data_IF_771892684851
#
_entry.id   IF_771892684851
#
_cell.length_a   1.000
_cell.length_b   1.000
_cell.length_c   1.000
_cell.angle_alpha   90.00
_cell.angle_beta   90.00
_cell.angle_gamma   90.00
#
_symmetry.space_group_name_H-M   'P 1'
#
loop_
_entity.id
_entity.type
_entity.pdbx_description
1 polymer ?
#
# COMPACT_ATOMS: atom_id res chain seq x y z
N UNK A 1 23.68 -33.94 41.84
CA UNK A 1 22.86 -33.39 40.96
C UNK A 1 22.21 -32.06 41.48
N UNK A 2 22.80 -31.09 40.62
CA UNK A 2 22.93 -30.05 40.72
C UNK A 2 22.53 -29.13 39.35
N UNK A 3 22.01 -29.04 38.28
CA UNK A 3 22.09 -28.72 37.56
C UNK A 3 21.27 -27.15 37.64
N UNK A 4 22.23 -26.50 37.95
CA UNK A 4 21.79 -25.27 37.79
C UNK A 4 20.95 -24.65 36.33
N UNK A 5 20.09 -24.57 35.97
CA UNK A 5 19.60 -24.19 35.07
C UNK A 5 19.90 -22.84 34.55
N UNK A 6 20.98 -22.87 33.89
CA UNK A 6 21.39 -21.33 33.12
C UNK A 6 20.38 -20.45 32.51
N UNK A 7 19.37 -20.03 32.98
CA UNK A 7 18.55 -19.37 32.09
C UNK A 7 18.88 -18.07 31.84
N UNK A 8 20.06 -17.91 30.98
CA UNK A 8 20.34 -16.73 30.19
C UNK A 8 18.60 -16.07 29.78
N UNK A 9 19.04 -15.02 30.16
CA UNK A 9 17.72 -13.74 29.78
C UNK A 9 17.82 -13.37 28.46
N UNK A 10 16.71 -13.91 27.96
CA UNK A 10 16.96 -13.56 26.36
C UNK A 10 16.96 -12.19 26.28
N UNK A 11 17.59 -11.72 25.19
CA UNK A 11 18.43 -10.06 24.67
C UNK A 11 17.07 -9.58 23.57
N UNK A 12 16.84 -10.33 23.18
CA UNK A 12 15.74 -10.01 21.95
C UNK A 12 14.25 -10.29 22.88
N UNK A 13 13.62 -8.82 22.48
CA UNK A 13 12.34 -8.26 23.35
C UNK A 13 11.83 -7.07 22.61
N UNK A 14 12.76 -6.66 21.25
CA UNK A 14 12.42 -5.43 21.06
C UNK A 14 11.56 -5.17 19.62
N UNK A 15 10.53 -4.94 19.23
CA UNK A 15 10.06 -4.37 18.30
C UNK A 15 9.40 -3.52 17.93
N UNK A 16 8.88 -3.15 16.82
CA UNK A 16 8.81 -1.50 16.23
C UNK A 16 7.24 -1.33 16.46
N UNK A 17 6.07 -1.09 16.60
CA UNK A 17 4.79 -0.91 16.51
C UNK A 17 4.92 -1.04 15.21
N UNK A 18 3.52 -1.44 14.66
CA UNK A 18 2.96 -2.00 13.23
C UNK A 18 2.65 -0.40 12.62
N UNK A 19 3.04 -0.60 11.27
CA UNK A 19 2.86 0.73 10.34
C UNK A 19 1.41 1.01 9.81
N UNK A 20 1.04 0.21 10.24
CA UNK A 20 -0.67 -0.26 9.06
C UNK A 20 -0.48 0.13 8.12
N UNK A 21 0.77 -0.36 6.94
CA UNK A 21 0.77 -0.33 5.58
C UNK A 21 0.02 -1.38 5.04
N UNK A 22 0.10 -1.13 3.40
CA UNK A 22 -1.03 -2.24 2.43
C UNK A 22 -2.59 -1.10 2.15
N UNK A 23 -2.63 -2.16 0.99
CA UNK A 23 -3.83 -1.56 0.03
C UNK A 23 -4.98 -1.02 1.29
N UNK A 24 -5.60 -0.19 0.75
CA UNK A 24 -6.53 -0.05 1.56
C UNK A 24 -8.35 0.51 0.54
N UNK A 25 -8.30 0.41 -0.59
CA UNK A 25 -9.07 0.12 -2.03
C UNK A 25 -8.69 -0.85 -2.79
N UNK A 26 -9.29 -1.89 -2.83
CA UNK A 26 -9.27 -3.12 -3.69
C UNK A 26 -9.57 -2.49 -5.27
N UNK A 27 -9.25 -3.33 -6.30
CA UNK A 27 -10.01 -3.33 -7.75
C UNK A 27 -11.12 -3.61 -7.75
N UNK A 28 -11.88 -2.85 -8.52
CA UNK A 28 -13.47 -2.89 -8.80
C UNK A 28 -14.56 -2.11 -7.34
N UNK A 29 -13.35 -0.84 -6.66
CA UNK A 29 -14.38 -0.87 -5.66
C UNK A 29 -14.05 1.11 -6.12
N UNK A 30 -15.28 1.76 -5.56
CA UNK A 30 -15.62 3.29 -5.51
C UNK A 30 -14.40 3.87 -5.03
N UNK A 31 -14.11 4.84 -5.41
CA UNK A 31 -12.56 5.73 -4.41
C UNK A 31 -12.91 7.24 -4.87
N UNK A 32 -13.18 8.13 -4.15
CA UNK A 32 -12.89 9.75 -4.37
C UNK A 32 -11.65 10.43 -3.99
N UNK A 33 -12.20 11.05 -4.90
CA UNK A 33 -10.63 12.35 -5.46
C UNK A 33 -9.82 12.41 -3.79
N UNK A 34 -8.61 12.10 -3.52
CA UNK A 34 -7.79 12.34 -2.66
C UNK A 34 -7.96 11.37 -1.52
N UNK A 35 -8.66 10.21 -2.03
CA UNK A 35 -8.61 8.72 -1.06
C UNK A 35 -7.68 8.07 -1.68
N UNK A 36 -7.18 7.41 -0.17
CA UNK A 36 -5.70 6.95 -0.71
C UNK A 36 -6.10 4.76 -0.76
N UNK A 37 -5.36 4.74 -1.59
CA UNK A 37 -5.58 3.50 -2.51
C UNK A 37 -4.55 2.54 -2.00
N UNK A 38 -3.46 2.71 -1.52
CA UNK A 38 -2.22 1.87 -0.58
C UNK A 38 -1.15 2.74 -0.05
N UNK A 39 -0.92 2.54 0.72
CA UNK A 39 0.58 3.25 1.82
C UNK A 39 1.46 2.17 2.04
N UNK A 40 2.95 1.84 1.27
CA UNK A 40 4.14 1.71 0.72
C UNK A 40 5.12 1.80 1.00
N UNK A 41 6.07 1.10 1.49
CA UNK A 41 7.55 1.47 1.37
C UNK A 41 8.06 0.89 0.59
N UNK A 42 8.76 2.43 -0.01
CA UNK A 42 9.08 2.15 -2.01
C UNK A 42 7.99 2.11 -2.78
N UNK A 43 8.32 1.86 -4.12
CA UNK A 43 7.31 1.62 -5.13
C UNK A 43 7.01 0.55 -5.49
N UNK A 44 6.34 -0.67 -4.55
CA UNK A 44 5.62 -1.88 -5.06
C UNK A 44 4.82 -1.93 -5.73
N UNK A 45 3.98 -0.95 -5.78
CA UNK A 45 2.77 -0.03 -7.29
C UNK A 45 3.35 1.25 -7.32
N UNK A 46 3.10 1.22 -8.57
CA UNK A 46 3.70 2.48 -9.31
C UNK A 46 2.19 3.11 -9.36
N UNK A 47 2.40 4.70 -9.47
CA UNK A 47 1.21 5.20 -10.01
C UNK A 47 1.26 5.07 -11.13
N UNK A 48 -0.44 5.01 -11.80
CA UNK A 48 -0.96 4.87 -12.99
C UNK A 48 -1.36 6.06 -13.41
N UNK A 49 -2.94 5.85 -14.33
CA UNK A 49 -3.41 6.86 -14.98
C UNK A 49 -4.66 7.24 -13.73
N UNK A 50 -4.31 8.67 -13.42
CA UNK A 50 -5.54 9.26 -12.39
C UNK A 50 -5.20 9.39 -11.21
N UNK A 51 -3.73 8.30 -10.85
CA UNK A 51 -3.17 8.16 -9.42
C UNK A 51 -1.97 8.87 -9.32
N UNK A 52 -1.89 9.76 -7.77
CA UNK A 52 -1.18 10.72 -7.51
C UNK A 52 -0.02 9.67 -6.36
N UNK A 53 1.28 9.83 -6.46
CA UNK A 53 1.83 9.44 -5.45
C UNK A 53 3.06 10.93 -4.40
N UNK A 54 2.47 10.15 -2.72
CA UNK A 54 3.05 11.37 -2.02
C UNK A 54 4.03 11.43 -1.36
N UNK A 55 4.98 11.83 -1.05
CA UNK A 55 6.16 11.37 0.16
C UNK A 55 6.82 10.27 0.39
N UNK A 56 6.06 9.76 1.00
CA UNK A 56 6.34 8.47 1.91
C UNK A 56 5.68 7.24 0.75
N UNK A 57 5.56 8.05 -0.93
CA UNK A 57 5.38 6.66 -1.59
C UNK A 57 3.63 5.84 -1.37
N UNK A 58 2.83 7.07 -0.61
CA UNK A 58 1.72 6.70 -0.85
C UNK A 58 0.61 6.81 -2.03
N UNK A 59 0.01 5.66 -2.36
CA UNK A 59 -0.72 6.65 -3.59
C UNK A 59 -2.05 6.65 -3.29
N UNK A 60 -2.99 7.56 -3.65
CA UNK A 60 -3.70 8.13 -3.78
C UNK A 60 -4.82 8.62 -5.10
N UNK A 61 -5.96 8.48 -5.01
CA UNK A 61 -6.69 9.02 -6.40
C UNK A 61 -6.99 10.38 -6.71
N UNK A 62 -7.07 11.25 -7.75
CA UNK A 62 -6.69 12.12 -7.99
C UNK A 62 -8.35 12.56 -8.71
N UNK A 63 -9.04 11.67 -9.01
CA UNK A 63 -10.45 12.11 -9.51
C UNK A 63 -11.48 10.55 -8.88
N UNK A 64 -12.82 11.43 -9.30
CA UNK A 64 -13.20 10.09 -8.36
C UNK A 64 -13.79 9.10 -9.46
N UNK A 65 -13.44 7.85 -9.19
CA UNK A 65 -13.60 6.69 -10.07
C UNK A 65 -13.58 5.43 -8.98
N UNK A 66 -13.61 4.33 -10.46
CA UNK A 66 -12.95 2.88 -9.44
C UNK A 66 -11.53 2.50 -9.73
N UNK A 67 -10.86 1.89 -8.86
CA UNK A 67 -9.88 1.66 -8.56
C UNK A 67 -9.40 0.29 -9.39
N UNK A 68 -8.22 0.02 -10.13
CA UNK A 68 -8.19 -0.87 -10.96
C UNK A 68 -6.45 -0.99 -11.03
N UNK A 69 -6.14 -2.21 -10.98
CA UNK A 69 -4.88 -2.60 -11.20
C UNK A 69 -4.43 -3.48 -12.01
N UNK A 70 -3.10 -3.20 -12.80
CA UNK A 70 -2.60 -3.20 -14.06
C UNK A 70 -1.75 -4.05 -14.18
N UNK A 71 -0.78 -5.07 -14.67
CA UNK A 71 0.69 -5.41 -15.12
C UNK A 71 1.35 -4.51 -16.13
N UNK A 72 2.13 -3.82 -16.37
CA UNK A 72 2.81 -3.11 -17.39
C UNK A 72 4.18 -3.32 -17.83
N UNK A 73 4.70 -3.25 -18.73
CA UNK A 73 6.08 -2.98 -19.24
C UNK A 73 6.45 -4.31 -19.08
N UNK A 74 7.84 -4.11 -19.76
CA UNK A 74 8.84 -5.46 -20.07
C UNK A 74 9.03 -6.12 -18.48
N UNK A 75 9.30 -5.24 -17.87
CA UNK A 75 9.25 -5.55 -16.03
C UNK A 75 8.08 -6.15 -15.49
N UNK A 76 6.87 -6.06 -15.90
CA UNK A 76 5.40 -6.57 -15.28
C UNK A 76 5.83 -6.01 -13.82
N UNK A 77 5.90 -4.42 -13.82
CA UNK A 77 5.28 -3.16 -12.53
C UNK A 77 3.75 -3.21 -12.55
N UNK A 78 3.99 -3.41 -11.24
CA UNK A 78 2.25 -3.37 -11.00
C UNK A 78 1.95 -1.73 -11.07
N UNK A 79 0.77 -1.37 -11.27
CA UNK A 79 0.19 -0.12 -11.59
C UNK A 79 -1.28 0.33 -10.80
N UNK A 80 -1.39 0.95 -10.27
CA UNK A 80 -2.44 1.79 -9.81
C UNK A 80 -3.16 2.50 -10.68
N UNK A 81 -4.48 2.74 -11.28
CA UNK A 81 -5.04 3.66 -12.07
C UNK A 81 -6.51 3.61 -11.25
N UNK A 82 -7.07 4.93 -11.60
CA UNK A 82 -8.23 5.10 -11.09
C UNK A 82 -9.45 5.37 -12.50
N UNK A 83 -10.25 4.41 -13.04
CA UNK A 83 -10.74 4.75 -14.09
C UNK A 83 -11.95 5.92 -13.79
N UNK A 84 -12.22 6.84 -14.02
CA UNK A 84 -12.88 8.30 -14.02
C UNK A 84 -14.36 7.73 -14.34
N UNK A 85 -15.57 7.53 -13.09
CA UNK A 85 -16.64 7.27 -13.22
C UNK A 85 -17.78 8.62 -14.04
N UNK A 86 -17.69 8.63 -15.43
CA UNK A 86 -17.86 9.86 -16.16
C UNK A 86 -19.47 10.10 -16.30
N UNK A 87 -20.05 9.74 -14.82
CA UNK A 87 -21.27 10.05 -14.28
C UNK A 87 -20.90 11.16 -13.01
N UNK A 88 -20.42 12.64 -13.60
CA UNK A 88 -20.78 13.59 -13.00
C UNK A 88 -21.18 14.57 -13.83
N UNK A 89 -22.56 14.66 -13.95
CA UNK A 89 -23.69 16.11 -14.34
C UNK A 89 -23.08 17.30 -13.25
#
# INVERSE_FOLDING_TARGET
MAHKKGGGTTRNGRDSESKRLGVKVYGGQTINAGGIIIRQRGTRVHAGENVGMGKDHTLFALVNGKVQFAIKGANKHQYAIVVADTAAA
#
